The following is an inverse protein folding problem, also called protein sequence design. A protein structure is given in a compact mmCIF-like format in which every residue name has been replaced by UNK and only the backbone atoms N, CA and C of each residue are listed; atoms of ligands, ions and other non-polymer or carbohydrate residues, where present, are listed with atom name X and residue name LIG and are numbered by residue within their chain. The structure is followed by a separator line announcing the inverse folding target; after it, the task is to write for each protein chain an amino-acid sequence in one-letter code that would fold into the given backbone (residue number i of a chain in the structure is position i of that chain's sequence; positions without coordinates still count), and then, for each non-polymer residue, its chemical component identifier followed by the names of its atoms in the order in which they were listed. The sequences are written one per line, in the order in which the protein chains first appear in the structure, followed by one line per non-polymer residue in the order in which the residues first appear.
data_IF_512286415379
#
_entry.id   IF_512286415379
#
_cell.length_a   1.000
_cell.length_b   1.000
_cell.length_c   1.000
_cell.angle_alpha   90.00
_cell.angle_beta   90.00
_cell.angle_gamma   90.00
#
_symmetry.space_group_name_H-M   'P 1'
#
loop_
_entity.id
_entity.type
_entity.pdbx_description
1 polymer ?
#
# COMPACT_ATOMS: atom_id res chain seq x y z
N UNK A 1 42.42 -18.76 -20.40
CA UNK A 1 42.09 -17.85 -19.05
C UNK A 1 40.73 -17.15 -19.58
N UNK A 2 39.51 -17.31 -19.44
CA UNK A 2 38.52 -16.69 -19.83
C UNK A 2 36.83 -17.27 -19.32
N UNK A 3 37.06 -17.56 -17.96
CA UNK A 3 36.38 -17.59 -16.75
C UNK A 3 35.73 -16.74 -15.96
N UNK A 4 36.38 -15.20 -16.25
CA UNK A 4 35.26 -14.46 -14.62
C UNK A 4 33.80 -13.91 -15.35
N UNK A 5 34.24 -13.62 -16.52
CA UNK A 5 32.65 -12.66 -17.50
C UNK A 5 31.43 -13.48 -16.88
N UNK A 6 31.48 -14.83 -16.41
CA UNK A 6 30.22 -15.63 -16.84
C UNK A 6 29.05 -15.24 -15.06
N UNK A 7 30.28 -14.91 -13.96
CA UNK A 7 29.65 -14.64 -12.62
C UNK A 7 29.23 -13.75 -12.68
N UNK A 8 29.83 -12.51 -13.13
CA UNK A 8 29.06 -11.76 -12.95
C UNK A 8 27.59 -10.93 -13.26
N UNK A 9 27.04 -12.21 -14.35
CA UNK A 9 25.69 -11.95 -15.02
C UNK A 9 24.81 -12.27 -14.07
N UNK A 10 25.19 -13.35 -13.43
CA UNK A 10 23.91 -14.11 -12.20
C UNK A 10 23.18 -12.97 -11.82
N UNK A 11 24.39 -12.29 -10.91
CA UNK A 11 23.91 -11.35 -9.62
C UNK A 11 22.94 -10.06 -10.23
N UNK A 12 23.00 -9.91 -11.44
CA UNK A 12 22.21 -8.49 -11.85
C UNK A 12 20.61 -8.99 -12.41
N UNK A 13 20.13 -10.13 -12.23
CA UNK A 13 19.20 -10.98 -12.62
C UNK A 13 18.01 -10.54 -10.97
N UNK A 14 18.37 -10.83 -10.12
CA UNK A 14 18.06 -11.14 -8.58
C UNK A 14 16.87 -9.31 -8.31
N UNK A 15 18.13 -8.22 -8.69
CA UNK A 15 17.32 -6.65 -8.64
C UNK A 15 16.41 -6.76 -9.51
N UNK A 16 16.49 -6.90 -10.56
CA UNK A 16 14.93 -6.44 -11.39
C UNK A 16 13.40 -6.67 -10.91
N UNK A 17 13.79 -7.68 -10.37
CA UNK A 17 11.95 -8.35 -10.26
C UNK A 17 11.53 -7.90 -8.75
N UNK A 18 12.93 -7.47 -7.76
CA UNK A 18 12.41 -6.20 -6.60
C UNK A 18 11.71 -4.53 -7.31
N UNK A 19 12.49 -4.18 -8.19
CA UNK A 19 12.34 -3.02 -8.73
C UNK A 19 10.49 -2.60 -9.20
N UNK A 20 10.62 -4.03 -10.48
CA UNK A 20 9.11 -3.76 -10.72
C UNK A 20 7.75 -3.56 -9.92
N UNK A 21 8.13 -4.27 -8.80
CA UNK A 21 6.92 -4.37 -7.89
C UNK A 21 6.84 -2.84 -6.77
N UNK A 22 7.83 -2.13 -6.69
CA UNK A 22 8.06 -1.12 -6.33
C UNK A 22 7.31 0.07 -7.56
N UNK A 23 7.49 -0.46 -8.63
CA UNK A 23 7.10 0.42 -9.37
C UNK A 23 5.58 0.82 -9.41
N UNK A 24 4.97 0.08 -9.50
CA UNK A 24 3.25 -0.44 -9.14
C UNK A 24 2.86 0.66 -8.20
N UNK A 25 3.57 0.98 -6.98
CA UNK A 25 3.39 1.54 -5.77
C UNK A 25 3.52 3.27 -6.34
N UNK A 26 4.94 3.16 -7.08
CA UNK A 26 5.29 4.69 -7.55
C UNK A 26 4.65 5.55 -8.42
N UNK A 27 3.69 4.12 -9.30
CA UNK A 27 3.44 4.66 -10.23
C UNK A 27 1.93 5.20 -9.78
N UNK A 28 1.19 4.82 -8.69
CA UNK A 28 -0.22 5.39 -7.74
C UNK A 28 0.17 6.63 -7.16
N UNK A 29 1.29 6.65 -6.70
CA UNK A 29 1.72 8.13 -5.73
C UNK A 29 1.90 8.96 -7.30
N UNK A 30 2.47 9.22 -8.07
CA UNK A 30 2.45 9.91 -8.99
C UNK A 30 1.23 10.20 -9.52
N UNK A 31 0.45 9.46 -9.83
CA UNK A 31 -1.02 9.44 -10.42
C UNK A 31 -1.62 10.73 -9.06
N UNK A 32 -1.58 9.91 -7.63
CA UNK A 32 -2.28 10.74 -6.93
C UNK A 32 -1.76 12.16 -6.66
N UNK A 33 -0.45 12.38 -6.82
CA UNK A 33 0.52 13.86 -7.16
C UNK A 33 -0.21 14.56 -8.07
N UNK A 34 -0.31 14.07 -9.38
CA UNK A 34 -0.76 14.98 -10.46
C UNK A 34 -2.40 15.03 -10.04
N UNK A 35 -3.10 14.20 -10.01
CA UNK A 35 -4.39 14.18 -9.47
C UNK A 35 -5.05 15.79 -8.42
N UNK A 36 -4.32 15.58 -7.19
CA UNK A 36 -4.14 16.91 -6.32
C UNK A 36 -3.46 18.17 -7.28
N UNK A 37 -2.86 18.16 -8.22
CA UNK A 37 -2.55 19.85 -9.18
C UNK A 37 -3.34 19.90 -9.77
N UNK A 38 -4.65 19.11 -10.04
CA UNK A 38 -5.17 18.90 -11.26
C UNK A 38 -6.96 19.17 -11.23
N UNK A 39 -7.20 18.81 -10.06
CA UNK A 39 -8.74 17.96 -9.97
C UNK A 39 -8.99 18.31 -8.12
N UNK A 40 -10.35 17.79 -7.42
CA UNK A 40 -10.66 17.65 -6.71
C UNK A 40 -9.61 16.53 -5.54
N UNK A 41 -9.58 17.22 -4.73
CA UNK A 41 -8.41 16.68 -3.70
C UNK A 41 -9.51 15.55 -3.06
N UNK A 42 -10.55 15.82 -2.61
CA UNK A 42 -11.35 14.81 -1.88
C UNK A 42 -11.42 13.00 -2.83
N UNK A 43 -11.62 13.62 -4.19
CA UNK A 43 -11.85 12.41 -5.43
C UNK A 43 -10.80 12.14 -5.41
N UNK A 44 -9.63 12.35 -5.82
CA UNK A 44 -8.10 12.23 -5.77
C UNK A 44 -7.98 10.84 -4.40
N UNK A 45 -8.12 11.46 -3.36
CA UNK A 45 -7.79 11.12 -2.22
C UNK A 45 -8.72 9.51 -2.02
N UNK A 46 -9.83 9.39 -2.43
CA UNK A 46 -10.51 8.86 -2.73
C UNK A 46 -10.29 7.45 -3.66
N UNK A 47 -10.01 7.84 -5.06
CA UNK A 47 -9.44 7.15 -5.63
C UNK A 47 -7.88 6.46 -5.36
N UNK A 48 -7.03 6.99 -4.80
CA UNK A 48 -6.11 6.92 -4.29
C UNK A 48 -5.97 5.79 -3.22
N UNK A 49 -6.67 5.92 -2.36
CA UNK A 49 -7.49 4.76 -1.24
C UNK A 49 -7.87 3.45 -1.85
N UNK A 50 -8.47 3.18 -2.88
CA UNK A 50 -8.70 2.42 -3.71
C UNK A 50 -7.86 1.45 -4.33
N UNK A 51 -7.29 2.54 -5.22
CA UNK A 51 -6.15 1.43 -5.64
C UNK A 51 -4.99 1.25 -4.97
N UNK A 52 -4.92 1.80 -3.83
CA UNK A 52 -4.18 1.09 -2.58
C UNK A 52 -4.62 -0.06 -1.92
N UNK A 53 -5.82 -0.28 -1.67
CA UNK A 53 -6.28 -1.44 -1.15
C UNK A 53 -6.61 -2.31 -1.94
N UNK A 54 -6.74 -2.25 -3.51
CA UNK A 54 -6.44 -3.47 -4.83
C UNK A 54 -5.20 -3.86 -4.75
N UNK A 55 -4.46 -2.81 -4.51
CA UNK A 55 -2.98 -3.25 -5.13
C UNK A 55 -2.32 -4.35 -3.47
N UNK A 56 -3.08 -3.82 -2.06
CA UNK A 56 -2.43 -4.81 -1.48
C UNK A 56 -3.09 -6.29 -1.85
N UNK A 57 -4.43 -5.57 -1.82
CA UNK A 57 -4.87 -7.33 -2.64
C UNK A 57 -4.09 -8.34 -3.26
N UNK A 58 -3.68 -7.91 -4.26
CA UNK A 58 -3.08 -8.65 -5.18
C UNK A 58 -1.62 -9.08 -5.31
N UNK A 59 -1.31 -7.82 -3.54
CA UNK A 59 0.43 -8.49 -3.28
C UNK A 59 0.26 -9.21 -2.35
N UNK A 60 -0.72 -9.37 -1.59
CA UNK A 60 -1.07 -10.53 -0.72
C UNK A 60 -0.96 -11.56 -1.56
N UNK A 61 -2.27 -11.70 -2.32
CA UNK A 61 -2.43 -13.14 -3.61
C UNK A 61 -1.28 -13.89 -4.15
N UNK A 62 -0.35 -12.84 -4.47
CA UNK A 62 0.70 -13.25 -5.23
C UNK A 62 1.97 -13.78 -3.81
N UNK A 63 1.64 -13.23 -3.08
CA UNK A 63 2.79 -13.78 -1.96
C UNK A 63 2.82 -15.30 -1.36
N UNK A 64 0.84 -15.13 -1.10
CA UNK A 64 0.32 -16.71 -0.96
C UNK A 64 0.60 -17.36 -1.98
N UNK A 65 0.75 -17.57 -3.43
CA UNK A 65 0.88 -18.58 -3.92
C UNK A 65 2.76 -18.65 -4.38
N UNK A 66 3.29 -17.88 -3.61
CA UNK A 66 5.08 -17.74 -3.66
C UNK A 66 5.62 -18.39 -2.63
N UNK A 67 5.60 -18.21 -1.35
CA UNK A 67 6.13 -18.37 -0.44
C UNK A 67 5.83 -19.55 0.45
N UNK A 68 7.30 -20.09 0.57
CA UNK A 68 6.96 -21.52 1.68
C UNK A 68 5.96 -22.00 2.67
N UNK A 69 5.46 -23.02 2.50
CA UNK A 69 4.20 -22.84 3.69
C UNK A 69 4.16 -22.63 5.28
N UNK A 70 5.29 -22.81 5.98
CA UNK A 70 5.94 -21.99 7.37
C UNK A 70 5.22 -20.51 7.09
N UNK A 71 6.16 -20.13 6.52
CA UNK A 71 6.36 -18.52 6.04
C UNK A 71 4.97 -17.62 6.03
N UNK A 72 3.81 -18.61 4.82
CA UNK A 72 2.68 -18.69 4.75
C UNK A 72 2.03 -18.70 5.73
N UNK A 73 1.62 -19.42 6.91
CA UNK A 73 0.91 -19.44 7.91
C UNK A 73 1.23 -18.10 8.52
N UNK A 74 2.57 -18.19 9.17
CA UNK A 74 2.85 -17.00 9.58
C UNK A 74 2.28 -15.30 9.22
N UNK A 75 2.73 -15.47 7.96
CA UNK A 75 1.91 -14.19 7.00
C UNK A 75 0.53 -13.80 7.31
N UNK A 76 -0.41 -15.17 6.75
CA UNK A 76 -1.47 -15.18 7.02
C UNK A 76 -2.32 -14.77 8.59
N UNK A 77 -1.84 -14.82 9.46
CA UNK A 77 -1.85 -14.72 11.13
C UNK A 77 -1.29 -13.27 11.25
N UNK A 78 -0.41 -12.56 10.53
CA UNK A 78 -0.22 -11.80 10.54
C UNK A 78 -0.86 -10.75 9.75
N UNK A 79 -1.10 -10.66 8.91
CA UNK A 79 -2.27 -10.38 8.19
C UNK A 79 -3.59 -9.82 8.61
N UNK A 80 -4.07 -11.04 9.24
CA UNK A 80 -4.98 -11.11 9.99
C UNK A 80 -5.08 -10.35 11.10
N UNK A 81 -4.32 -9.62 11.90
CA UNK A 81 -3.72 -9.56 12.99
C UNK A 81 -3.69 -7.79 12.43
N UNK A 82 -3.20 -7.31 11.28
CA UNK A 82 -3.04 -6.39 10.69
C UNK A 82 -4.64 -5.65 10.65
N UNK A 83 -5.30 -6.58 9.78
CA UNK A 83 -6.97 -6.28 9.45
C UNK A 83 -7.43 -6.07 10.87
N UNK A 84 -7.66 -6.33 11.54
CA UNK A 84 -8.14 -5.99 13.60
C UNK A 84 -7.98 -4.66 13.71
N UNK A 85 -6.27 -4.53 13.70
CA UNK A 85 -5.78 -3.00 13.34
C UNK A 85 -5.93 -1.75 12.85
N UNK A 86 -6.21 -2.36 11.39
CA UNK A 86 -6.42 -1.58 10.32
C UNK A 86 -8.19 -0.83 10.70
N UNK A 87 -9.02 -1.99 10.82
CA UNK A 87 -10.65 -1.69 11.44
C UNK A 87 -10.28 -1.05 12.70
N UNK A 88 -9.90 -0.88 14.13
CA UNK A 88 -9.94 -0.17 14.92
C UNK A 88 -9.31 0.85 14.55
N UNK A 89 -8.55 1.57 14.05
CA UNK A 89 -7.65 2.86 13.47
C UNK A 89 -8.41 3.72 12.75
N UNK A 90 -9.58 3.06 11.32
CA UNK A 90 -10.15 3.60 10.57
C UNK A 90 -11.52 3.98 11.33
N UNK A 91 -12.23 3.05 12.16
CA UNK A 91 -13.32 3.48 13.39
C UNK A 91 -13.13 4.56 14.10
N UNK A 92 -11.83 4.89 14.42
CA UNK A 92 -11.25 6.00 15.84
C UNK A 92 -10.93 7.52 14.72
N UNK A 93 -10.83 6.96 13.26
CA UNK A 93 -10.76 8.44 12.44
C UNK A 93 -12.05 8.89 12.02
N UNK A 94 -12.89 7.96 11.51
CA UNK A 94 -14.38 7.94 11.18
C UNK A 94 -15.26 8.67 12.47
N UNK A 95 -15.10 7.97 13.90
CA UNK A 95 -15.45 8.78 14.70
C UNK A 95 -15.15 9.79 15.13
N UNK A 96 -13.88 10.16 14.91
CA UNK A 96 -13.36 11.80 14.76
C UNK A 96 -13.83 12.77 13.91
N UNK A 97 -13.95 12.59 12.48
CA UNK A 97 -14.71 13.09 11.15
C UNK A 97 -16.35 13.37 12.03
N UNK A 98 -16.87 12.26 12.32
CA UNK A 98 -18.33 12.70 12.59
C UNK A 98 -18.31 13.90 13.43
N UNK A 99 -17.66 13.95 14.91
CA UNK A 99 -17.26 15.10 15.60
C UNK A 99 -17.46 16.20 14.90
N UNK A 100 -16.01 16.01 13.82
CA UNK A 100 -15.57 17.36 13.42
C UNK A 100 -16.86 17.86 12.39
N UNK A 101 -17.62 17.67 11.57
CA UNK A 101 -18.43 17.77 10.74
C UNK A 101 -19.73 18.20 11.90
N UNK A 102 -19.99 18.38 12.75
CA UNK A 102 -20.88 18.76 13.66
C UNK A 102 -20.33 19.99 13.84
N UNK A 103 -18.91 20.54 14.18
CA UNK A 103 -18.67 21.59 14.63
C UNK A 103 -18.09 22.36 13.19
N UNK A 104 -17.91 22.03 12.12
CA UNK A 104 -17.31 22.18 10.82
C UNK A 104 -18.54 22.49 9.72
N UNK A 105 -18.47 23.38 9.29
CA UNK A 105 -20.07 23.52 8.35
C UNK A 105 -19.70 22.97 6.73
N UNK A 106 -18.79 22.90 6.71
CA UNK A 106 -18.05 22.22 5.12
C UNK A 106 -17.22 20.87 4.86
N UNK A 107 -17.19 20.22 6.18
CA UNK A 107 -16.80 18.14 5.96
C UNK A 107 -16.15 17.85 4.95
N UNK A 108 -16.04 18.40 3.71
CA UNK A 108 -15.19 17.65 2.77
C UNK A 108 -13.96 17.61 2.75
N UNK A 109 -13.29 18.70 3.92
CA UNK A 109 -11.44 18.74 4.44
C UNK A 109 -11.33 17.39 5.29
N UNK A 110 -12.13 17.11 5.81
CA UNK A 110 -12.19 16.23 7.02
C UNK A 110 -12.43 15.12 6.10
N UNK A 111 -12.97 14.57 5.53
CA UNK A 111 -13.45 13.75 4.90
C UNK A 111 -11.61 12.95 3.60
N UNK A 112 -11.63 14.24 3.07
CA UNK A 112 -10.15 14.15 2.70
C UNK A 112 -9.03 13.38 3.58
N UNK A 113 -8.84 14.35 4.57
CA UNK A 113 -7.76 14.22 5.44
C UNK A 113 -8.15 12.89 6.03
N UNK A 114 -9.13 12.57 6.34
CA UNK A 114 -9.61 10.83 6.73
C UNK A 114 -9.46 10.06 5.88
N UNK A 115 -9.94 10.88 4.32
CA UNK A 115 -9.50 9.70 3.53
C UNK A 115 -7.62 8.98 3.09
N UNK A 116 -7.39 9.97 3.12
CA UNK A 116 -5.69 10.27 2.83
C UNK A 116 -5.23 9.61 3.80
N UNK A 117 -5.17 9.75 5.27
CA UNK A 117 -4.91 8.95 6.83
C UNK A 117 -5.44 7.46 6.61
N UNK A 118 -6.20 7.20 6.13
CA UNK A 118 -6.91 5.77 5.83
C UNK A 118 -5.46 4.90 4.52
N UNK A 119 -5.41 6.07 3.72
CA UNK A 119 -4.42 5.57 2.41
C UNK A 119 -3.41 5.00 2.71
N UNK A 120 -2.71 6.48 3.65
CA UNK A 120 -1.06 6.43 4.31
C UNK A 120 -1.30 4.61 5.44
N UNK A 121 -2.23 4.47 6.12
CA UNK A 121 -2.03 3.20 6.79
C UNK A 121 -2.21 1.78 5.78
N UNK A 122 -2.78 1.73 4.94
CA UNK A 122 -2.63 0.73 3.58
C UNK A 122 -1.49 1.09 2.62
N UNK A 123 -0.76 1.88 2.10
CA UNK A 123 0.14 2.44 1.71
C UNK A 123 1.37 1.62 2.54
N UNK A 124 1.43 2.03 3.66
CA UNK A 124 2.62 0.93 4.91
C UNK A 124 2.27 -0.46 5.08
N UNK A 125 1.71 -0.69 4.87
CA UNK A 125 1.56 -2.53 5.05
C UNK A 125 1.83 -2.77 3.50
N UNK A 126 1.46 -2.20 2.06
CA UNK A 126 1.60 -2.54 1.17
C UNK A 126 3.52 -2.17 0.77
N UNK A 127 4.10 -1.54 1.33
CA UNK A 127 5.48 -1.44 1.38
C UNK A 127 6.32 -2.29 1.92
N UNK A 128 5.62 -2.47 3.20
CA UNK A 128 6.13 -3.82 4.12
C UNK A 128 6.45 -4.88 3.42
N UNK A 129 4.87 -5.38 2.63
CA UNK A 129 4.75 -6.57 1.92
C UNK A 129 5.61 -6.81 0.93
N UNK A 130 5.82 -5.43 0.02
CA UNK A 130 6.52 -5.51 -1.25
C UNK A 130 8.30 -5.61 -1.15
N UNK A 131 8.53 -5.49 0.16
CA UNK A 131 9.64 -5.62 0.80
C UNK A 131 10.18 -6.86 1.30
N UNK A 132 8.79 -7.47 1.29
CA UNK A 132 9.36 -9.39 1.56
C UNK A 132 10.12 -10.25 0.51
N UNK A 133 11.02 -10.37 1.14
CA UNK A 133 12.76 -11.30 0.09
C UNK A 133 11.29 -13.17 -0.27
N UNK A 134 11.01 -13.34 -0.91
CA UNK A 134 10.65 -14.77 -1.43
C UNK A 134 11.24 -15.28 -1.96
#
# INVERSE_FOLDING_TARGET
MRLPILILAVFLCGNAYSQSRQAALDTLENRYQRCLSTSNSYGCALVYYKQLDSLLHSTLQRLYSQIEPNRLHTLQIEQGAWEEKKDAYFRKIDERVEKMHKSTMDGLDDDMISTDNKAAYVKERVTALLDLDI
#
